data_IF_242252865397
#
_entry.id   IF_242252865397
#
_cell.length_a   1.000
_cell.length_b   1.000
_cell.length_c   1.000
_cell.angle_alpha   90.00
_cell.angle_beta   90.00
_cell.angle_gamma   90.00
#
_symmetry.space_group_name_H-M   'P 1'
#
loop_
_entity.id
_entity.type
_entity.pdbx_description
1 polymer ?
#
# COMPACT_ATOMS: atom_id res chain seq x y z
N UNK A 1 25.93 -24.86 5.57
CA UNK A 1 25.33 -25.06 4.52
C UNK A 1 24.86 -23.64 4.33
N UNK A 2 25.00 -22.79 3.45
CA UNK A 2 23.60 -21.76 3.03
C UNK A 2 22.98 -22.10 2.28
N UNK A 3 21.67 -22.08 2.92
CA UNK A 3 20.29 -22.48 1.95
C UNK A 3 20.48 -22.02 0.90
N UNK A 4 20.29 -22.15 -0.56
CA UNK A 4 20.26 -21.58 -1.76
C UNK A 4 18.73 -20.58 -1.47
N UNK A 5 19.16 -19.29 -1.51
CA UNK A 5 17.98 -18.22 -0.96
C UNK A 5 16.73 -18.37 -2.16
N UNK A 6 15.59 -18.40 -1.66
CA UNK A 6 14.29 -18.56 -2.72
C UNK A 6 14.46 -17.30 -3.49
N UNK A 7 14.52 -17.61 -5.08
CA UNK A 7 13.96 -16.40 -5.46
C UNK A 7 12.84 -16.43 -6.60
N UNK A 8 12.30 -15.15 -7.26
CA UNK A 8 11.65 -15.21 -8.34
C UNK A 8 11.83 -15.94 -9.86
N UNK A 9 10.58 -16.26 -9.76
CA UNK A 9 10.90 -17.73 -11.38
C UNK A 9 11.16 -16.58 -13.00
N UNK A 10 10.41 -15.41 -12.70
CA UNK A 10 10.36 -14.64 -13.87
C UNK A 10 10.88 -12.72 -13.58
N UNK A 11 10.75 -11.99 -14.69
CA UNK A 11 10.95 -10.83 -13.80
C UNK A 11 9.49 -10.18 -14.43
N UNK A 12 8.82 -10.86 -15.21
CA UNK A 12 7.13 -10.02 -15.12
C UNK A 12 6.45 -10.86 -13.65
N UNK A 13 7.30 -12.11 -13.27
CA UNK A 13 6.36 -12.31 -11.77
C UNK A 13 6.34 -11.36 -10.59
N UNK A 14 8.66 -10.71 -10.75
CA UNK A 14 9.19 -10.09 -9.77
C UNK A 14 8.18 -8.76 -9.88
N UNK A 15 7.86 -8.32 -10.55
CA UNK A 15 7.29 -6.68 -11.26
C UNK A 15 6.14 -6.40 -10.42
N UNK A 16 5.21 -7.91 -11.15
CA UNK A 16 3.58 -7.82 -10.57
C UNK A 16 3.74 -8.44 -9.05
N UNK A 17 4.56 -8.84 -8.45
CA UNK A 17 4.67 -9.44 -6.63
C UNK A 17 5.32 -7.67 -6.32
N UNK A 18 6.05 -6.89 -6.65
CA UNK A 18 6.30 -6.13 -5.84
C UNK A 18 5.52 -4.74 -5.89
N UNK A 19 4.90 -5.02 -7.18
CA UNK A 19 3.77 -4.08 -7.64
C UNK A 19 2.62 -4.49 -6.88
N UNK A 20 2.25 -5.23 -6.53
CA UNK A 20 1.13 -5.91 -5.85
C UNK A 20 1.15 -5.67 -4.76
N UNK A 21 2.57 -5.34 -3.90
CA UNK A 21 2.78 -4.69 -2.32
C UNK A 21 2.30 -3.90 -2.07
N UNK A 22 2.87 -2.74 -3.40
CA UNK A 22 2.81 -1.19 -3.53
C UNK A 22 0.71 -0.66 -3.76
N UNK A 23 0.27 -1.52 -4.75
CA UNK A 23 -0.77 -1.15 -5.58
C UNK A 23 -1.67 -2.05 -4.05
N UNK A 24 -2.09 -0.90 -3.37
CA UNK A 24 -3.30 -1.54 -2.84
C UNK A 24 -4.73 -0.55 -2.36
N UNK A 25 -5.18 -0.09 -1.01
CA UNK A 25 -5.95 0.43 -0.91
C UNK A 25 -5.75 1.85 -0.84
N UNK A 26 -4.38 1.70 -0.40
CA UNK A 26 -3.42 3.37 -0.73
C UNK A 26 -4.08 3.55 -2.13
N UNK A 27 -4.24 3.14 -2.69
CA UNK A 27 -4.22 3.92 -4.48
C UNK A 27 -5.60 3.73 -5.04
N UNK A 28 -6.61 2.98 -4.26
CA UNK A 28 -7.97 2.98 -5.13
C UNK A 28 -8.93 3.54 -3.48
N UNK A 29 -8.76 4.16 -2.39
CA UNK A 29 -9.06 4.71 -1.26
C UNK A 29 -8.48 6.00 -0.91
N UNK A 30 -7.33 6.01 -0.41
CA UNK A 30 -7.11 7.28 0.06
C UNK A 30 -6.42 7.73 -0.65
N UNK A 31 -5.57 7.69 -1.90
CA UNK A 31 -5.38 8.35 -3.35
C UNK A 31 -6.30 9.59 -3.79
N UNK A 32 -7.49 8.90 -4.28
CA UNK A 32 -8.79 9.74 -4.81
C UNK A 32 -9.41 10.71 -3.75
N UNK A 33 -9.21 10.21 -2.31
CA UNK A 33 -9.61 11.09 -1.66
C UNK A 33 -8.66 12.32 -1.37
N UNK A 34 -7.38 12.22 -1.06
CA UNK A 34 -6.47 13.44 -1.30
C UNK A 34 -6.49 13.95 -2.34
N UNK A 35 -6.42 13.57 -3.32
CA UNK A 35 -7.07 14.42 -5.24
C UNK A 35 -8.10 15.36 -4.68
N UNK A 36 -9.55 14.55 -3.92
CA UNK A 36 -10.34 15.42 -3.81
C UNK A 36 -10.40 16.67 -2.95
N UNK A 37 -9.61 16.58 -1.95
CA UNK A 37 -9.60 17.36 -0.51
C UNK A 37 -8.38 18.26 -1.29
N UNK A 38 -7.79 18.47 -1.96
CA UNK A 38 -6.09 18.86 -2.69
C UNK A 38 -5.95 19.30 -3.92
N UNK A 39 -7.36 20.07 -4.39
CA UNK A 39 -7.64 20.77 -6.23
C UNK A 39 -7.26 19.36 -6.97
N UNK A 40 -7.46 18.53 -6.90
CA UNK A 40 -7.42 17.51 -8.42
C UNK A 40 -5.98 17.99 -8.85
N UNK A 41 -5.98 17.84 -10.26
CA UNK A 41 -4.98 17.14 -11.01
C UNK A 41 -3.70 18.43 -10.53
N UNK A 42 -3.64 19.60 -9.49
CA UNK A 42 -2.72 20.17 -9.11
C UNK A 42 -1.59 19.21 -7.92
N UNK A 43 -2.39 18.38 -7.61
CA UNK A 43 -2.08 17.36 -6.78
C UNK A 43 -1.29 16.58 -7.19
N UNK A 44 -2.06 16.39 -8.27
CA UNK A 44 -1.61 14.83 -9.20
C UNK A 44 -0.43 15.15 -9.59
N UNK A 45 -0.08 16.29 -10.14
CA UNK A 45 1.20 16.53 -10.87
C UNK A 45 2.10 16.65 -9.72
N UNK A 46 2.42 17.00 -8.50
CA UNK A 46 3.44 17.28 -6.95
C UNK A 46 3.17 16.03 -6.56
N UNK A 47 2.50 15.08 -6.51
CA UNK A 47 2.25 13.51 -6.50
C UNK A 47 3.42 13.24 -7.22
N UNK A 48 3.34 13.43 -8.61
CA UNK A 48 4.35 12.37 -9.25
C UNK A 48 5.49 12.91 -9.59
N UNK A 49 6.19 14.12 -9.37
CA UNK A 49 7.50 14.69 -8.84
C UNK A 49 7.77 14.10 -7.57
N UNK A 50 7.02 14.12 -6.59
CA UNK A 50 7.14 13.26 -4.94
C UNK A 50 7.61 11.43 -5.15
N UNK A 51 6.62 10.81 -6.31
CA UNK A 51 7.26 9.86 -6.52
C UNK A 51 8.58 9.46 -6.95
N UNK A 52 8.36 10.39 -8.26
CA UNK A 52 10.22 10.82 -9.03
C UNK A 52 11.67 11.06 -7.96
N UNK A 53 11.03 11.91 -6.84
CA UNK A 53 12.24 12.95 -6.26
C UNK A 53 12.41 11.80 -4.88
N UNK A 54 11.75 11.29 -4.46
CA UNK A 54 11.83 10.71 -2.78
C UNK A 54 11.11 9.34 -3.18
N UNK A 55 9.97 8.92 -3.70
CA UNK A 55 9.45 7.45 -3.62
C UNK A 55 10.59 6.70 -4.38
N UNK A 56 11.37 6.66 -5.50
CA UNK A 56 11.89 5.93 -6.34
C UNK A 56 13.41 5.64 -6.09
N UNK A 57 13.73 6.67 -5.55
CA UNK A 57 15.61 6.96 -4.29
C UNK A 57 15.16 6.03 -3.87
N UNK A 58 14.00 6.49 -2.22
CA UNK A 58 14.15 5.56 -1.55
C UNK A 58 13.44 3.94 -2.11
N UNK A 59 12.80 3.38 -2.75
CA UNK A 59 12.47 2.23 -3.11
C UNK A 59 14.13 1.67 -3.49
N UNK A 60 14.79 2.16 -4.47
CA UNK A 60 15.79 2.13 -4.87
C UNK A 60 17.00 1.68 -3.74
N UNK A 61 16.99 2.30 -2.76
CA UNK A 61 17.60 2.57 -1.49
C UNK A 61 17.23 0.71 -0.94
N UNK A 62 15.73 1.02 -0.97
CA UNK A 62 16.01 -0.66 -0.15
C UNK A 62 15.64 -1.74 -0.91
N UNK A 63 16.03 -1.41 -2.24
CA UNK A 63 16.54 -2.52 -3.46
C UNK A 63 18.11 -2.98 -3.10
N UNK A 64 18.53 -1.85 -2.78
CA UNK A 64 20.27 -2.29 -2.42
C UNK A 64 20.50 -3.37 -1.75
N UNK A 65 19.58 -2.54 0.06
CA UNK A 65 19.93 -3.31 1.29
C UNK A 65 19.25 -4.55 1.00
N UNK A 66 17.89 -4.61 0.67
CA UNK A 66 17.42 -5.92 0.51
C UNK A 66 18.56 -7.35 -0.42
N UNK A 67 18.67 -7.06 -1.56
CA UNK A 67 19.30 -7.31 -2.46
C UNK A 67 20.77 -8.31 -2.08
N UNK A 68 21.86 -7.28 -1.72
CA UNK A 68 23.03 -7.12 -1.19
C UNK A 68 22.42 -8.18 -0.13
N UNK A 69 21.75 -7.74 1.11
CA UNK A 69 21.91 -8.37 2.29
C UNK A 69 21.40 -9.95 2.15
N UNK A 70 20.90 -9.97 0.92
CA UNK A 70 20.23 -11.21 0.58
C UNK A 70 19.35 -12.55 1.66
N UNK A 71 18.80 -11.64 2.59
CA UNK A 71 18.19 -11.93 3.52
C UNK A 71 16.68 -11.24 4.38
N UNK A 72 16.39 -11.36 5.65
CA UNK A 72 15.16 -10.95 5.44
C UNK A 72 15.42 -9.50 6.06
N UNK A 73 14.54 -8.72 6.42
CA UNK A 73 14.96 -7.14 6.42
C UNK A 73 15.88 -6.59 7.54
N UNK A 74 15.94 -7.45 8.63
CA UNK A 74 16.67 -7.27 10.21
C UNK A 74 17.84 -7.56 9.71
N UNK A 75 18.07 -8.68 8.91
CA UNK A 75 19.06 -9.56 8.59
C UNK A 75 19.88 -8.65 7.70
N UNK A 76 19.25 -8.72 6.58
CA UNK A 76 19.85 -7.50 5.22
C UNK A 76 20.36 -5.97 5.74
N UNK A 77 19.93 -4.96 7.09
CA UNK A 77 20.38 -4.18 7.37
C UNK A 77 21.69 -4.76 8.48
N UNK A 78 22.08 -5.71 8.83
CA UNK A 78 22.81 -6.18 9.28
C UNK A 78 24.17 -6.38 9.14
N UNK A 79 23.83 -7.16 7.58
CA UNK A 79 24.74 -7.50 6.37
C UNK A 79 25.52 -6.72 6.13
N UNK A 80 24.50 -5.62 5.58
CA UNK A 80 25.17 -4.45 4.94
C UNK A 80 25.78 -3.32 5.98
N UNK A 81 25.42 -3.43 7.44
CA UNK A 81 25.73 -2.42 8.49
C UNK A 81 27.28 -3.02 8.83
N UNK A 82 28.07 -4.24 8.26
CA UNK A 82 28.68 -5.01 9.17
C UNK A 82 28.82 -5.29 10.43
N UNK A 83 27.97 -5.20 10.96
CA UNK A 83 27.45 -5.53 12.47
C UNK A 83 27.22 -4.37 13.84
N UNK A 84 27.16 -3.58 12.53
CA UNK A 84 26.85 -1.94 13.13
C UNK A 84 25.19 -2.07 13.40
N UNK A 85 25.04 -1.03 14.75
CA UNK A 85 23.94 -1.14 15.17
C UNK A 85 22.40 -0.99 14.28
N UNK A 86 22.54 -0.87 12.82
CA UNK A 86 21.72 -0.33 11.74
C UNK A 86 20.67 -2.32 12.09
N UNK A 87 20.62 -2.85 12.41
CA UNK A 87 19.86 -3.84 12.21
C UNK A 87 18.47 -3.81 13.06
N UNK A 88 18.35 -2.84 14.29
CA UNK A 88 17.57 -1.79 14.52
C UNK A 88 16.52 -1.27 13.45
N UNK A 89 17.17 -0.92 12.48
CA UNK A 89 16.26 -0.12 11.71
C UNK A 89 15.64 -1.31 10.81
N UNK A 90 16.26 -1.94 10.15
CA UNK A 90 15.64 -3.69 10.02
C UNK A 90 14.72 -4.36 10.81
N UNK A 91 14.53 -4.06 11.48
CA UNK A 91 13.70 -4.65 13.08
C UNK A 91 12.05 -3.94 13.20
N UNK A 92 12.60 -2.45 12.93
CA UNK A 92 11.69 -1.34 12.76
C UNK A 92 10.57 -1.53 11.49
N UNK A 93 11.46 -1.95 10.68
CA UNK A 93 10.60 -2.22 9.23
C UNK A 93 9.77 -3.97 9.32
N UNK A 94 10.48 -4.28 9.72
CA UNK A 94 9.51 -5.80 10.35
C UNK A 94 8.47 -5.78 11.19
N UNK A 95 8.32 -5.03 12.15
CA UNK A 95 7.59 -4.38 13.51
C UNK A 95 6.30 -3.96 12.72
N UNK A 96 6.82 -2.64 11.83
CA UNK A 96 5.46 -1.91 11.29
C UNK A 96 5.11 -3.19 10.24
N UNK A 97 5.99 -3.54 9.47
CA UNK A 97 5.06 -4.32 8.22
C UNK A 97 3.85 -5.82 9.03
N UNK A 98 4.38 -6.21 10.84
CA UNK A 98 3.24 -6.90 10.96
C UNK A 98 2.28 -6.37 11.90
N UNK A 99 2.80 -4.71 12.30
CA UNK A 99 1.72 -4.41 12.85
C UNK A 99 0.50 -3.81 11.79
N UNK A 100 1.12 -3.19 10.86
CA UNK A 100 0.41 -2.84 9.49
C UNK A 100 -1.00 -4.04 9.52
N UNK A 101 -0.22 -5.24 8.83
CA UNK A 101 -0.76 -6.44 8.22
C UNK A 101 -2.23 -6.41 9.71
N UNK A 102 -1.98 -6.54 10.54
CA UNK A 102 -2.99 -6.72 12.07
C UNK A 102 -3.98 -5.81 12.24
N UNK A 103 -3.89 -4.43 11.39
CA UNK A 103 -5.35 -3.53 11.30
C UNK A 103 -5.59 -2.97 9.90
N UNK A 104 -4.73 -3.36 8.96
CA UNK A 104 -5.03 -3.55 7.58
C UNK A 104 -6.13 -5.09 6.99
N UNK A 105 -5.32 -5.99 7.90
CA UNK A 105 -6.49 -7.56 7.77
C UNK A 105 -8.01 -6.35 7.78
N UNK A 106 -8.32 -5.83 9.03
CA UNK A 106 -9.60 -5.27 9.59
C UNK A 106 -10.54 -5.13 8.46
N UNK A 107 -9.66 -3.70 7.99
CA UNK A 107 -10.38 -3.02 6.71
C UNK A 107 -10.19 -3.75 5.05
N UNK A 108 -9.14 -4.59 5.07
CA UNK A 108 -9.35 -5.91 3.93
C UNK A 108 -10.64 -7.10 4.33
N UNK A 109 -11.07 -7.43 5.50
CA UNK A 109 -12.12 -8.12 5.56
C UNK A 109 -13.45 -7.10 5.47
N UNK A 110 -13.71 -6.16 5.61
CA UNK A 110 -14.84 -5.20 5.16
C UNK A 110 -14.66 -5.20 4.10
N UNK A 111 -13.72 -5.33 2.87
CA UNK A 111 -14.05 -5.71 1.71
C UNK A 111 -14.51 -6.57 1.12
N UNK A 112 -14.41 -7.93 1.70
CA UNK A 112 -14.67 -9.35 1.53
C UNK A 112 -16.26 -9.21 1.92
N UNK A 113 -16.91 -8.51 3.26
CA UNK A 113 -18.40 -8.40 3.25
C UNK A 113 -18.89 -7.36 2.56
N UNK A 114 -18.26 -7.01 2.32
CA UNK A 114 -18.94 -6.04 0.85
C UNK A 114 -19.23 -6.20 -0.53
N UNK A 115 -17.91 -7.44 -0.94
CA UNK A 115 -18.19 -8.43 -2.28
C UNK A 115 -19.95 -9.05 -1.84
N UNK A 116 -19.38 -9.82 -0.74
CA UNK A 116 -20.62 -10.44 -0.19
C UNK A 116 -21.93 -9.81 0.16
N UNK A 117 -22.21 -8.86 0.14
CA UNK A 117 -23.13 -7.60 0.29
C UNK A 117 -23.77 -7.48 -0.81
N UNK A 118 -22.59 -6.86 -1.96
CA UNK A 118 -22.78 -6.44 -3.18
C UNK A 118 -23.22 -7.71 -3.96
N UNK A 119 -23.10 -8.57 -4.11
CA UNK A 119 -23.29 -9.98 -4.77
C UNK A 119 -24.89 -10.44 -4.03
N UNK A 120 -25.42 -9.98 -3.10
CA UNK A 120 -26.65 -10.34 -2.46
C UNK A 120 -27.56 -9.46 -2.74
N UNK A 121 -27.63 -7.82 -3.64
CA UNK A 121 -28.05 -6.62 -3.50
C UNK A 121 -27.93 -6.20 -2.37
N UNK A 122 -27.67 -6.06 -0.86
CA UNK A 122 -28.19 -5.89 -0.10
C UNK A 122 -27.59 -4.19 0.48
N UNK A 123 -26.24 -3.65 -0.63
CA UNK A 123 -26.21 -1.93 -0.78
C UNK A 123 -27.35 -1.41 -1.34
N UNK A 124 -27.83 -1.65 -2.31
CA UNK A 124 -29.32 -0.42 -2.36
C UNK A 124 -30.28 -0.05 -1.90
N UNK A 125 -29.94 0.95 -1.76
CA UNK A 125 -30.56 1.66 -0.96
C UNK A 125 -30.46 3.59 -0.87
N UNK A 126 -31.03 4.34 0.30
CA UNK A 126 -30.49 5.65 0.58
C UNK A 126 -28.65 5.62 1.18
N UNK A 127 -28.68 7.07 1.39
CA UNK A 127 -26.93 7.12 1.74
C UNK A 127 -26.81 7.25 3.21
N UNK A 128 -28.33 7.00 4.23
CA UNK A 128 -28.95 7.07 5.31
C UNK A 128 -29.15 5.58 6.10
N UNK A 129 -29.17 4.41 5.26
CA UNK A 129 -29.04 2.97 5.12
C UNK A 129 -27.50 2.41 4.71
N UNK A 130 -27.32 2.65 3.50
CA UNK A 130 -25.67 2.40 3.65
C UNK A 130 -24.86 3.03 4.67
N UNK A 131 -25.05 4.02 5.22
CA UNK A 131 -24.06 4.48 6.69
C UNK A 131 -24.59 3.38 7.87
N UNK A 132 -25.62 3.17 8.29
CA UNK A 132 -26.48 2.61 8.89
C UNK A 132 -25.91 1.16 8.87
N UNK A 133 -25.82 0.42 7.75
CA UNK A 133 -25.63 -1.04 7.42
C UNK A 133 -23.66 -0.90 7.35
N UNK A 134 -23.20 0.50 6.98
CA UNK A 134 -21.79 -0.01 7.70
C UNK A 134 -21.20 0.40 9.18
N UNK A 135 -22.05 0.87 9.91
CA UNK A 135 -22.01 1.15 11.76
C UNK A 135 -22.42 -0.02 11.87
N UNK A 136 -23.97 -0.81 11.41
CA UNK A 136 -24.07 -2.25 12.19
C UNK A 136 -23.51 -3.04 12.49
N UNK A 137 -22.85 -3.26 11.00
CA UNK A 137 -21.44 -4.11 10.73
C UNK A 137 -19.72 -3.98 11.28
N UNK A 138 -19.31 -2.79 11.17
CA UNK A 138 -18.70 -2.32 11.92
C UNK A 138 -18.25 -2.66 13.05
N UNK A 139 -19.48 -2.18 14.53
CA UNK A 139 -19.26 -2.30 15.29
C UNK A 139 -19.82 -3.87 16.24
N UNK A 140 -20.49 -5.07 15.24
CA UNK A 140 -20.54 -6.02 15.07
C UNK A 140 -19.16 -6.44 15.76
N UNK A 141 -19.19 -7.49 16.70
CA UNK A 141 -18.05 -8.33 17.84
C UNK A 141 -17.78 -9.44 16.64
N UNK A 142 -18.82 -9.76 15.81
CA UNK A 142 -18.52 -11.05 15.07
C UNK A 142 -18.10 -11.18 13.69
N UNK A 143 -18.84 -10.45 12.83
CA UNK A 143 -19.34 -10.22 11.77
C UNK A 143 -18.08 -10.02 10.87
N UNK A 144 -17.38 -8.68 11.36
CA UNK A 144 -15.82 -8.02 10.64
C UNK A 144 -14.54 -9.28 10.76
N UNK A 145 -14.67 -9.44 12.38
CA UNK A 145 -13.41 -10.82 12.85
C UNK A 145 -13.91 -12.28 11.52
N UNK A 146 -14.73 -12.64 11.72
CA UNK A 146 -14.91 -13.44 10.82
C UNK A 146 -14.09 -13.27 9.29
N UNK A 147 -14.94 -12.06 8.78
CA UNK A 147 -14.01 -11.81 7.49
C UNK A 147 -13.00 -11.17 7.36
N UNK A 148 -12.10 -10.66 8.97
CA UNK A 148 -10.84 -10.60 8.65
C UNK A 148 -9.30 -11.87 8.56
N UNK A 149 -10.43 -12.94 9.63
CA UNK A 149 -9.83 -14.50 9.55
C UNK A 149 -9.93 -14.86 8.45
N UNK A 150 -11.26 -14.51 7.43
CA UNK A 150 -10.97 -15.28 6.11
C UNK A 150 -9.73 -14.95 4.75
N UNK A 151 -10.06 -13.38 5.19
CA UNK A 151 -9.04 -13.00 4.86
C UNK A 151 -7.05 -13.29 5.02
N UNK A 152 -7.24 -13.11 6.17
CA UNK A 152 -5.80 -13.41 6.59
C UNK A 152 -5.91 -15.32 5.96
N UNK A 153 -6.72 -15.99 6.25
CA UNK A 153 -6.60 -17.20 5.72
C UNK A 153 -5.82 -17.58 4.46
N UNK A 154 -6.79 -16.45 3.50
CA UNK A 154 -5.92 -16.83 1.96
C UNK A 154 -4.65 -16.32 1.51
N UNK A 155 -4.16 -14.67 2.38
CA UNK A 155 -2.96 -14.91 2.43
C UNK A 155 -1.71 -15.59 3.18
N UNK A 156 -2.54 -16.11 4.19
CA UNK A 156 -1.66 -17.65 4.95
C UNK A 156 -1.52 -18.35 3.54
N UNK A 157 -2.33 -19.44 3.17
CA UNK A 157 -2.51 -20.41 2.22
C UNK A 157 -1.41 -19.68 0.77
N UNK A 158 -1.52 -18.42 0.23
CA UNK A 158 -0.68 -17.93 -0.61
C UNK A 158 1.05 -18.11 0.00
N UNK A 159 1.28 -17.39 1.35
CA UNK A 159 2.96 -17.71 2.06
C UNK A 159 3.22 -18.91 1.99
N UNK A 160 2.47 -19.72 2.58
CA UNK A 160 3.13 -21.09 2.94
C UNK A 160 3.27 -21.36 1.75
N UNK A 161 2.88 -21.80 0.35
CA UNK A 161 3.51 -21.92 -1.15
C UNK A 161 4.63 -21.63 -1.15
N UNK A 162 5.30 -20.39 -0.96
CA UNK A 162 6.47 -20.00 -1.10
C UNK A 162 6.56 -18.80 -2.27
N UNK A 163 7.99 -18.42 -2.39
CA UNK A 163 7.90 -17.65 -3.43
C UNK A 163 7.46 -17.65 -4.92
N UNK A 164 7.69 -18.73 -5.72
CA UNK A 164 7.45 -19.24 -7.27
C UNK A 164 6.22 -19.56 -7.12
N UNK A 165 5.45 -20.53 -6.44
CA UNK A 165 4.57 -21.20 -6.18
C UNK A 165 3.48 -20.45 -5.26
N UNK A 166 3.61 -19.73 -4.41
CA UNK A 166 2.59 -19.02 -3.93
C UNK A 166 2.43 -17.46 -4.39
N UNK A 167 3.32 -16.68 -3.91
CA UNK A 167 3.12 -15.26 -3.68
C UNK A 167 3.57 -15.03 -5.84
N UNK A 168 4.96 -15.08 -6.47
CA UNK A 168 4.45 -15.03 -7.98
C UNK A 168 2.99 -15.70 -8.80
N UNK A 169 3.25 -17.13 -8.51
CA UNK A 169 1.64 -17.29 -9.17
C UNK A 169 0.36 -16.36 -8.86
N UNK A 170 -0.03 -16.44 -7.26
CA UNK A 170 -0.77 -15.58 -7.29
C UNK A 170 -0.83 -13.49 -7.81
N UNK A 171 0.52 -13.44 -7.74
CA UNK A 171 0.63 -11.94 -8.23
C UNK A 171 0.04 -11.78 -9.49
N UNK A 172 0.50 -13.05 -10.82
CA UNK A 172 0.18 -13.15 -11.85
C UNK A 172 -1.09 -13.47 -12.22
N UNK A 173 -1.64 -13.66 -11.36
CA UNK A 173 -3.30 -14.10 -11.75
C UNK A 173 -4.08 -12.45 -11.23
N UNK A 174 -3.80 -12.05 -9.59
CA UNK A 174 -4.32 -11.16 -9.50
C UNK A 174 -4.52 -9.92 -9.44
N UNK A 175 -2.95 -9.56 -9.72
CA UNK A 175 -2.72 -8.00 -10.91
C UNK A 175 -3.39 -7.90 -11.86
N UNK A 176 -3.20 -8.90 -13.03
CA UNK A 176 -3.91 -8.71 -14.34
C UNK A 176 -5.58 -8.50 -13.79
N UNK A 177 -6.05 -9.71 -13.06
CA UNK A 177 -7.42 -9.41 -12.76
C UNK A 177 -8.14 -7.86 -12.46
N UNK A 178 -7.38 -7.82 -11.25
CA UNK A 178 -7.21 -6.32 -10.68
C UNK A 178 -7.20 -5.14 -11.88
N UNK A 179 -6.48 -5.22 -12.49
CA UNK A 179 -6.62 -4.15 -13.82
C UNK A 179 -7.53 -4.39 -14.45
N UNK A 180 -8.03 -5.32 -15.42
CA UNK A 180 -9.21 -5.32 -16.33
C UNK A 180 -10.46 -4.73 -15.57
N UNK A 181 -10.91 -5.44 -13.98
CA UNK A 181 -12.09 -4.94 -12.99
C UNK A 181 -11.83 -3.07 -13.39
N UNK A 182 -10.38 -2.83 -12.82
CA UNK A 182 -10.14 -1.44 -12.98
C UNK A 182 -10.70 -0.28 -14.22
N UNK A 183 -10.12 -1.39 -15.41
CA UNK A 183 -10.19 -1.00 -16.78
C UNK A 183 -11.95 -0.79 -16.93
N UNK A 184 -12.69 -2.04 -16.91
CA UNK A 184 -14.01 -1.92 -17.14
C UNK A 184 -14.86 -1.27 -16.16
N UNK A 185 -14.97 -0.67 -14.91
CA UNK A 185 -15.28 0.20 -13.93
C UNK A 185 -14.99 1.32 -14.30
N UNK A 186 -13.85 1.98 -14.80
CA UNK A 186 -13.21 2.88 -15.53
C UNK A 186 -14.37 3.74 -16.86
N UNK A 187 -14.42 2.32 -17.79
CA UNK A 187 -15.60 2.99 -19.01
C UNK A 187 -16.54 2.49 -18.67
N UNK A 188 -17.12 2.53 -17.84
CA UNK A 188 -18.66 2.39 -17.11
C UNK A 188 -18.59 4.00 -16.31
N UNK A 189 -17.72 4.17 -15.53
CA UNK A 189 -17.97 5.73 -14.91
C UNK A 189 -18.03 6.58 -16.08
N UNK A 190 -16.58 6.42 -17.06
CA UNK A 190 -16.46 7.72 -18.28
C UNK A 190 -17.48 7.76 -19.17
N UNK A 191 -18.63 6.87 -19.22
CA UNK A 191 -19.90 7.03 -19.95
C UNK A 191 -21.23 7.91 -19.23
N UNK A 192 -20.95 7.85 -18.07
CA UNK A 192 -22.32 8.24 -17.43
C UNK A 192 -21.99 9.99 -17.70
N UNK A 193 -23.76 10.14 -17.49
CA UNK A 193 -23.68 12.28 -17.85
C UNK A 193 -23.16 12.73 -16.99
N UNK A 194 -22.65 14.00 -17.40
CA UNK A 194 -21.80 14.47 -16.44
C UNK A 194 -20.37 14.07 -16.06
N UNK A 195 -19.96 13.20 -16.84
CA UNK A 195 -18.70 12.58 -16.14
C UNK A 195 -17.71 13.34 -16.66
N UNK A 196 -17.59 13.77 -18.02
CA UNK A 196 -16.64 15.42 -18.46
C UNK A 196 -15.98 16.13 -17.10
N UNK A 197 -17.15 16.46 -16.17
CA UNK A 197 -16.82 17.33 -14.72
C UNK A 197 -15.51 16.90 -14.07
N UNK A 198 -15.39 15.51 -13.97
CA UNK A 198 -14.99 14.34 -13.27
C UNK A 198 -13.29 14.06 -13.99
N UNK A 199 -13.76 13.83 -15.14
CA UNK A 199 -12.13 14.23 -16.05
C UNK A 199 -11.32 15.67 -16.01
N UNK A 200 -12.31 16.62 -15.97
CA UNK A 200 -11.56 18.03 -15.98
C UNK A 200 -11.09 18.22 -14.63
N UNK A 201 -11.71 17.71 -13.32
CA UNK A 201 -11.21 17.76 -12.33
C UNK A 201 -9.80 17.21 -12.31
N UNK A 202 -9.64 15.87 -12.69
CA UNK A 202 -8.36 15.14 -12.54
C UNK A 202 -7.24 15.74 -13.93
N UNK A 203 -7.35 16.28 -14.83
CA UNK A 203 -6.79 16.23 -15.15
C UNK A 203 -6.64 18.04 -15.96
N UNK A 204 -7.40 19.21 -15.36
CA UNK A 204 -7.19 20.48 -15.36
C UNK A 204 -6.50 21.22 -14.46
N UNK A 205 -4.84 21.15 -14.71
CA UNK A 205 -4.19 21.49 -13.05
C UNK A 205 -5.04 23.16 -12.68
N UNK A 206 -5.84 23.32 -11.87
CA UNK A 206 -5.93 24.62 -10.73
C UNK A 206 -5.05 24.60 -10.00
N UNK A 207 -4.03 25.51 -9.81
CA UNK A 207 -2.50 26.00 -8.83
C UNK A 207 -3.47 27.24 -7.73
N UNK A 208 -4.30 27.89 -8.17
CA UNK A 208 -4.88 28.80 -7.21
C UNK A 208 -5.49 28.01 -5.89
N UNK A 209 -5.31 26.82 -5.77
CA UNK A 209 -5.89 26.37 -4.30
C UNK A 209 -3.92 25.72 -3.98
N UNK A 210 -3.39 25.96 -4.55
CA UNK A 210 -2.19 25.11 -3.94
C UNK A 210 -1.16 25.61 -3.18
N UNK A 211 -1.30 25.17 -1.94
CA UNK A 211 -1.00 25.73 -0.70
C UNK A 211 0.48 24.86 0.05
N UNK A 212 0.89 24.76 0.98
CA UNK A 212 1.91 24.34 1.28
C UNK A 212 1.34 22.93 2.06
N UNK A 213 0.11 22.28 2.51
CA UNK A 213 -0.80 21.37 2.92
C UNK A 213 -1.10 20.39 1.49
N UNK A 214 -1.31 21.19 0.52
CA UNK A 214 -1.33 20.22 -0.61
C UNK A 214 -0.12 19.96 -1.20
N UNK A 215 1.00 20.45 -0.73
CA UNK A 215 2.49 19.81 -0.92
C UNK A 215 2.41 19.00 0.05
N UNK A 216 2.60 18.97 1.12
CA UNK A 216 2.91 18.11 1.87
C UNK A 216 2.26 16.89 2.28
N UNK A 217 1.09 17.09 1.55
CA UNK A 217 -0.40 16.20 1.55
C UNK A 217 0.49 15.35 0.36
N UNK A 218 0.94 15.73 -0.71
CA UNK A 218 1.42 14.79 -2.33
C UNK A 218 2.42 14.05 -1.44
N UNK A 219 3.88 14.81 -0.89
CA UNK A 219 4.88 14.32 -0.28
C UNK A 219 4.23 12.97 0.36
N UNK A 220 3.56 12.88 1.00
CA UNK A 220 3.19 12.03 2.35
C UNK A 220 2.33 10.96 1.87
N UNK A 221 1.94 11.20 0.70
CA UNK A 221 0.84 9.98 -0.50
C UNK A 221 1.82 9.51 -0.82
N UNK A 222 3.12 10.21 -1.20
CA UNK A 222 4.13 9.36 -2.16
C UNK A 222 4.70 8.15 -1.72
N UNK A 223 5.08 8.95 -0.56
CA UNK A 223 6.25 7.66 0.48
C UNK A 223 4.93 6.39 0.87
N UNK A 224 3.84 6.87 1.02
CA UNK A 224 2.48 5.34 1.71
C UNK A 224 2.55 4.82 0.52
N UNK A 225 1.96 5.53 -0.85
CA UNK A 225 1.71 4.68 -1.57
C UNK A 225 2.52 3.50 -2.18
N UNK A 226 3.73 3.58 -2.03
CA UNK A 226 5.07 2.99 -2.61
C UNK A 226 5.65 2.04 -1.58
N UNK A 227 4.44 1.87 -0.50
CA UNK A 227 5.18 0.74 0.82
C UNK A 227 6.74 1.14 1.04
N UNK A 228 7.29 2.14 1.44
CA UNK A 228 8.31 2.40 1.87
C UNK A 228 8.46 2.49 2.89
N UNK A 229 9.60 1.53 3.99
CA UNK A 229 9.76 1.89 5.01
C UNK A 229 8.92 0.40 6.00
N UNK A 230 8.28 -0.30 5.61
CA UNK A 230 7.41 -1.44 6.23
C UNK A 230 8.08 -2.67 5.78
N UNK A 231 9.11 -2.81 5.74
CA UNK A 231 10.14 -4.00 5.01
C UNK A 231 9.74 -4.65 4.05
N UNK A 232 8.62 -4.78 3.32
CA UNK A 232 8.16 -5.37 2.23
C UNK A 232 9.05 -5.00 0.73
N UNK A 233 9.50 -4.03 0.26
CA UNK A 233 10.41 -3.74 -0.90
C UNK A 233 11.64 -4.00 -0.21
N UNK A 234 12.27 -4.29 0.93
CA UNK A 234 13.73 -4.86 1.22
C UNK A 234 13.70 -6.15 1.03
N UNK A 235 12.59 -6.95 1.96
CA UNK A 235 12.16 -8.54 1.72
C UNK A 235 11.80 -8.96 0.41
N UNK A 236 11.21 -8.08 -0.38
CA UNK A 236 11.44 -8.95 -1.83
C UNK A 236 12.30 -8.90 -2.61
N UNK A 237 13.57 -7.55 -2.56
CA UNK A 237 14.69 -7.24 -3.33
C UNK A 237 15.19 -8.40 -2.81
N UNK A 238 15.39 -8.72 -1.32
CA UNK A 238 16.23 -10.09 -1.01
C UNK A 238 16.03 -11.26 -1.84
N UNK A 239 14.89 -11.17 -3.05
CA UNK A 239 15.19 -12.62 -3.51
C UNK A 239 14.65 -12.11 -5.22
N UNK A 240 15.51 -10.92 -4.98
CA UNK A 240 16.10 -10.55 -6.89
C UNK A 240 17.64 -10.94 -7.04
N UNK A 241 17.52 -11.56 -8.40
CA UNK A 241 18.64 -11.90 -9.02
C UNK A 241 19.85 -10.87 -8.79
N UNK A 242 20.67 -10.97 -8.95
CA UNK A 242 21.99 -10.29 -8.96
C UNK A 242 21.95 -9.06 -10.43
N UNK A 243 21.30 -10.05 -11.76
CA UNK A 243 20.89 -9.52 -12.88
C UNK A 243 19.91 -8.94 -12.96
N UNK A 244 18.89 -8.23 -12.06
CA UNK A 244 17.79 -6.88 -11.84
C UNK A 244 18.36 -5.59 -12.29
N UNK A 245 18.05 -5.18 -12.81
CA UNK A 245 18.13 -3.98 -12.49
C UNK A 245 17.14 -3.00 -11.85
N UNK A 246 17.69 -2.59 -10.64
CA UNK A 246 17.09 -2.10 -9.45
C UNK A 246 16.11 -0.53 -10.08
N UNK A 247 17.02 0.24 -10.64
CA UNK A 247 16.67 1.58 -11.39
C UNK A 247 15.15 1.04 -12.12
N UNK A 248 15.64 0.11 -12.84
CA UNK A 248 14.26 -0.10 -14.17
C UNK A 248 13.18 -0.75 -13.55
N UNK A 249 12.92 -1.60 -11.96
CA UNK A 249 12.72 -1.71 -11.73
C UNK A 249 11.63 -0.85 -10.75
N UNK A 250 12.22 0.12 -10.37
CA UNK A 250 11.70 0.53 -9.16
C UNK A 250 10.96 1.97 -10.12
N UNK A 251 11.34 2.16 -11.32
CA UNK A 251 10.59 2.89 -12.23
C UNK A 251 9.12 2.01 -12.68
N UNK A 252 9.21 0.97 -13.05
CA UNK A 252 8.36 0.28 -13.47
C UNK A 252 7.02 0.00 -12.28
N UNK A 253 7.82 -0.09 -11.16
CA UNK A 253 6.71 -0.44 -10.56
C UNK A 253 6.13 1.11 -9.77
N UNK A 254 6.69 1.75 -10.04
CA UNK A 254 6.04 3.07 -9.78
C UNK A 254 5.22 3.37 -10.41
N UNK A 255 5.41 3.88 -11.66
CA UNK A 255 4.88 3.55 -13.10
C UNK A 255 3.16 2.87 -12.74
N UNK A 256 3.40 1.66 -12.14
CA UNK A 256 2.50 0.64 -12.10
C UNK A 256 1.44 1.56 -11.23
N UNK A 257 1.95 1.87 -9.76
CA UNK A 257 1.24 2.26 -8.95
C UNK A 257 1.12 3.45 -9.16
N UNK A 258 1.33 4.47 -9.21
CA UNK A 258 0.86 5.97 -10.32
C UNK A 258 -0.44 5.63 -10.90
N UNK A 259 -0.37 4.78 -12.19
CA UNK A 259 -1.50 4.61 -12.88
C UNK A 259 -2.53 3.85 -12.36
N UNK A 260 -2.43 2.80 -11.49
CA UNK A 260 -3.22 2.57 -10.74
C UNK A 260 -3.92 3.69 -10.00
N UNK A 261 -3.43 4.43 -9.44
CA UNK A 261 -4.13 5.50 -8.34
C UNK A 261 -4.85 6.55 -9.42
N UNK A 262 -4.00 6.78 -10.30
CA UNK A 262 -5.01 7.53 -11.50
C UNK A 262 -6.05 7.04 -12.48
N UNK A 263 -6.08 6.19 -12.33
CA UNK A 263 -7.26 5.12 -12.85
C UNK A 263 -8.39 4.90 -11.29
N UNK A 264 -7.98 4.90 -10.66
CA UNK A 264 -9.30 4.66 -9.31
C UNK A 264 -9.65 6.12 -9.09
N UNK A 265 -9.36 7.42 -9.59
CA UNK A 265 -9.46 8.70 -9.38
C UNK A 265 -10.17 8.64 -10.79
N UNK A 266 -10.46 8.03 -12.14
CA UNK A 266 -11.13 7.85 -12.94
C UNK A 266 -12.32 7.31 -13.03
N UNK A 267 -12.16 6.33 -12.28
CA UNK A 267 -13.03 5.33 -11.71
C UNK A 267 -14.04 6.00 -10.89
N UNK A 268 -13.58 6.96 -10.04
CA UNK A 268 -14.40 7.58 -8.17
C UNK A 268 -15.27 8.89 -9.08
N UNK A 269 -14.25 9.87 -10.06
CA UNK A 269 -14.65 11.41 -10.06
C UNK A 269 -15.59 11.40 -11.04
N UNK A 270 -15.83 10.87 -12.23
CA UNK A 270 -17.00 11.31 -13.04
C UNK A 270 -18.15 10.64 -12.27
N UNK A 271 -18.58 9.22 -12.05
CA UNK A 271 -19.45 8.56 -11.11
C UNK A 271 -19.96 9.65 -10.07
N UNK A 272 -19.26 10.07 -9.09
CA UNK A 272 -19.44 11.27 -7.72
C UNK A 272 -20.07 12.12 -8.41
N UNK A 273 -19.29 12.99 -9.52
CA UNK A 273 -19.49 14.45 -10.17
C UNK A 273 -21.07 14.26 -10.80
N UNK A 274 -21.50 12.90 -11.39
CA UNK A 274 -22.25 12.66 -12.34
C UNK A 274 -24.03 12.86 -11.61
N UNK A 275 -23.78 12.41 -10.12
CA UNK A 275 -24.31 12.73 -8.52
C UNK A 275 -24.21 13.72 -8.11
N UNK A 276 -23.73 14.55 -8.25
CA UNK A 276 -23.80 15.48 -7.28
C UNK A 276 -22.93 15.51 -6.33
N UNK A 277 -22.09 14.53 -5.69
CA UNK A 277 -21.18 13.89 -4.32
C UNK A 277 -20.07 14.63 -4.68
N UNK A 278 -19.36 15.23 -3.37
CA UNK A 278 -17.95 15.69 -3.24
C UNK A 278 -17.55 14.66 -2.98
N UNK A 279 -16.57 14.55 -3.94
CA UNK A 279 -15.38 13.11 -3.59
C UNK A 279 -14.15 13.27 -2.21
N UNK A 280 -14.51 14.79 -1.93
CA UNK A 280 -13.41 14.99 -0.73
C UNK A 280 -13.94 14.68 0.87
N UNK A 281 -15.08 14.07 1.04
CA UNK A 281 -15.94 13.20 2.14
C UNK A 281 -15.67 12.41 3.19
N UNK A 282 -14.21 12.41 3.23
CA UNK A 282 -13.28 11.52 4.01
C UNK A 282 -12.98 10.01 3.47
N UNK A 283 -12.43 9.25 4.47
CA UNK A 283 -11.76 8.35 4.47
C UNK A 283 -12.89 7.35 4.43
N UNK A 284 -14.38 7.30 5.08
CA UNK A 284 -15.43 6.84 4.59
C UNK A 284 -15.94 6.59 3.23
N UNK A 285 -15.52 7.42 2.04
CA UNK A 285 -15.88 7.45 0.79
C UNK A 285 -15.95 6.32 0.22
N UNK A 286 -15.02 5.22 0.39
CA UNK A 286 -15.42 3.77 -0.22
C UNK A 286 -16.63 3.16 0.68
N UNK A 287 -16.84 3.25 1.82
CA UNK A 287 -17.86 2.21 2.72
C UNK A 287 -18.87 2.92 2.65
N UNK A 288 -19.47 4.27 2.58
CA UNK A 288 -20.49 5.11 2.79
C UNK A 288 -20.88 5.63 1.63
N UNK A 289 -19.86 6.18 0.76
CA UNK A 289 -20.59 6.98 -0.47
C UNK A 289 -20.15 6.12 -2.04
N UNK A 290 -19.58 5.18 -1.67
CA UNK A 290 -19.35 4.80 -3.50
C UNK A 290 -20.63 4.05 -3.33
N UNK A 291 -20.96 3.05 -2.74
CA UNK A 291 -22.68 2.51 -3.47
C UNK A 291 -23.21 3.34 -3.49
N UNK A 292 -23.94 4.04 -2.58
CA UNK A 292 -24.55 5.57 -2.94
C UNK A 292 -24.48 5.84 -3.85
N UNK A 293 -23.18 6.35 -4.47
CA UNK A 293 -22.71 6.82 -6.29
C UNK A 293 -23.08 6.26 -6.75
N UNK A 294 -23.12 4.78 -7.25
CA UNK A 294 -23.30 3.68 -7.85
C UNK A 294 -24.68 3.09 -8.37
N UNK A 295 -25.06 3.54 -6.91
CA UNK A 295 -26.80 2.97 -7.01
C UNK A 295 -27.43 4.69 -7.87
N UNK A 296 -27.01 5.93 -7.50
CA UNK A 296 -27.51 6.69 -8.05
C UNK A 296 -27.27 7.01 -9.70
N UNK A 297 -25.69 7.14 -10.07
CA UNK A 297 -25.29 6.88 -11.21
C UNK A 297 -25.85 6.15 -12.34
N UNK A 298 -26.34 4.75 -11.63
CA UNK A 298 -26.78 3.74 -12.70
C UNK A 298 -28.33 3.45 -12.37
N UNK A 299 -28.61 4.28 -11.79
CA UNK A 299 -30.35 4.16 -11.69
C UNK A 299 -31.44 3.73 -12.82
N UNK A 300 -30.70 4.39 -13.53
CA UNK A 300 -31.43 3.79 -14.88
C UNK A 300 -31.16 2.93 -15.83
N UNK A 301 -29.91 1.89 -15.07
CA UNK A 301 -29.90 0.73 -15.24
C UNK A 301 -29.25 -0.32 -14.10
N UNK A 302 -29.94 -0.82 -13.31
CA UNK A 302 -30.45 -1.36 -11.82
C UNK A 302 -29.41 -2.62 -11.91
N UNK A 303 -29.09 -3.45 -13.18
CA UNK A 303 -28.28 -4.48 -13.27
C UNK A 303 -26.96 -3.92 -13.54
N UNK A 304 -26.54 -3.41 -14.40
CA UNK A 304 -25.21 -2.32 -14.21
C UNK A 304 -24.86 -2.05 -12.97
N UNK A 305 -25.73 -1.47 -12.66
CA UNK A 305 -24.87 -0.63 -11.55
C UNK A 305 -24.74 -2.00 -10.36
N UNK A 306 -25.28 -2.81 -10.04
CA UNK A 306 -25.29 -3.85 -9.62
C UNK A 306 -23.83 -4.67 -9.66
N UNK A 307 -23.65 -4.71 -10.89
CA UNK A 307 -22.50 -5.38 -11.77
C UNK A 307 -21.32 -4.16 -11.10
N UNK A 308 -21.24 -3.32 -11.63
CA UNK A 308 -20.39 -2.23 -10.97
C UNK A 308 -19.97 -2.21 -9.94
N UNK A 309 -20.92 -2.29 -8.53
CA UNK A 309 -20.79 -2.37 -7.37
C UNK A 309 -19.70 -3.68 -6.65
N UNK A 310 -20.73 -4.74 -7.36
CA UNK A 310 -19.72 -6.17 -7.21
C UNK A 310 -18.57 -6.08 -7.77
N UNK A 311 -18.20 -5.66 -8.82
CA UNK A 311 -16.97 -4.99 -9.32
C UNK A 311 -15.73 -4.62 -8.58
N UNK A 312 -16.66 -3.66 -8.16
CA UNK A 312 -15.85 -2.66 -7.33
C UNK A 312 -15.27 -3.48 -6.42
N UNK A 313 -15.84 -3.90 -5.20
CA UNK A 313 -15.54 -4.28 -4.15
C UNK A 313 -14.28 -5.90 -4.15
N UNK A 314 -14.80 -6.62 -5.32
CA UNK A 314 -14.08 -7.58 -5.87
C UNK A 314 -12.25 -6.99 -6.25
N UNK A 315 -12.37 -5.88 -6.52
CA UNK A 315 -11.31 -4.82 -7.26
C UNK A 315 -10.40 -4.60 -6.06
N UNK A 316 -11.22 -4.19 -5.06
CA UNK A 316 -10.71 -3.46 -3.60
C UNK A 316 -10.17 -5.01 -2.81
N UNK A 317 -10.94 -6.05 -3.12
CA UNK A 317 -10.58 -7.42 -1.96
C UNK A 317 -9.29 -7.94 -2.83
N UNK A 318 -9.23 -8.11 -4.02
CA UNK A 318 -7.66 -8.02 -4.72
C UNK A 318 -6.38 -7.28 -4.65
N UNK A 319 -6.96 -5.75 -4.46
CA UNK A 319 -6.12 -4.63 -4.05
C UNK A 319 -5.18 -5.03 -2.54
N UNK A 320 -6.37 -5.06 -1.34
CA UNK A 320 -6.56 -5.43 -0.17
C UNK A 320 -5.56 -7.04 -0.22
N UNK A 321 -5.69 -7.70 -0.76
CA UNK A 321 -5.20 -9.22 -0.34
C UNK A 321 -3.91 -9.03 -1.04
N UNK A 322 -3.53 -9.02 -1.91
CA UNK A 322 -2.11 -8.53 -2.94
C UNK A 322 -0.87 -7.80 -1.97
N UNK A 323 -1.40 -6.92 -1.01
CA UNK A 323 -1.05 -5.80 -0.69
C UNK A 323 -0.72 -6.92 1.34
N UNK A 324 -1.51 -7.42 1.32
CA UNK A 324 -1.78 -8.64 2.68
C UNK A 324 -0.47 -9.68 2.48
N UNK A 325 -1.10 -9.89 1.74
CA UNK A 325 0.46 -10.95 0.99
C UNK A 325 1.78 -10.57 1.13
N UNK A 326 2.03 -8.99 0.62
CA UNK A 326 3.55 -8.56 1.02
C UNK A 326 3.57 -8.22 2.33
N UNK A 327 3.17 -8.26 2.75
CA UNK A 327 3.05 -7.55 4.28
C UNK A 327 3.24 -8.69 5.50
N UNK A 328 2.40 -9.53 4.94
CA UNK A 328 2.84 -10.68 5.89
C UNK A 328 3.87 -11.81 5.71
N UNK A 329 4.73 -11.53 3.96
CA UNK A 329 5.79 -12.20 3.97
C UNK A 329 7.13 -11.49 4.65
N UNK A 330 6.95 -9.99 5.09
CA UNK A 330 7.50 -9.49 5.98
C UNK A 330 8.09 -10.41 7.27
N UNK A 331 7.29 -10.37 8.25
CA UNK A 331 7.45 -11.24 9.13
C UNK A 331 7.59 -12.66 9.02
N UNK A 332 7.24 -13.43 8.03
CA UNK A 332 7.28 -14.79 7.83
C UNK A 332 8.80 -15.00 7.38
N UNK A 333 9.05 -14.28 6.75
CA UNK A 333 11.09 -14.46 6.28
C UNK A 333 11.70 -13.95 7.26
N UNK A 334 11.31 -13.49 8.35
CA UNK A 334 12.06 -12.90 9.55
C UNK A 334 11.65 -13.81 10.54
N UNK A 335 10.57 -14.64 11.14
CA UNK A 335 10.55 -15.71 12.06
C UNK A 335 11.09 -16.64 11.42
N UNK A 336 11.16 -17.21 10.14
CA UNK A 336 11.58 -18.46 9.82
C UNK A 336 13.07 -18.78 9.83
N UNK A 337 13.48 -17.20 9.23
CA UNK A 337 15.31 -17.30 8.99
C UNK A 337 15.46 -16.91 11.02
N UNK A 338 15.27 -15.91 11.36
CA UNK A 338 15.77 -15.62 12.58
C UNK A 338 15.61 -17.05 13.54
N UNK A 339 14.46 -17.67 13.68
CA UNK A 339 14.02 -18.60 14.76
C UNK A 339 14.79 -20.14 14.21
N UNK A 340 15.39 -20.46 12.61
CA UNK A 340 15.71 -21.65 12.55
C UNK A 340 14.79 -22.54 12.23
N UNK A 341 13.34 -21.93 12.59
CA UNK A 341 12.00 -23.01 12.16
C UNK A 341 11.46 -23.10 10.46
N UNK A 342 10.65 -23.75 10.02
CA UNK A 342 9.75 -24.19 8.55
C UNK A 342 9.31 -23.09 8.38
N UNK A 343 9.08 -22.58 7.09
CA UNK A 343 8.44 -21.36 6.23
C UNK A 343 7.29 -21.57 7.01
N UNK A 344 6.41 -22.53 6.68
CA UNK A 344 5.21 -22.97 7.26
C UNK A 344 4.92 -22.47 9.25
N UNK A 345 5.66 -22.82 9.92
CA UNK A 345 5.52 -22.33 11.27
C UNK A 345 6.03 -21.17 11.50
N UNK A 346 6.75 -20.25 10.66
CA UNK A 346 6.58 -18.90 10.26
C UNK A 346 6.02 -18.49 9.81
N UNK A 347 5.18 -18.24 8.94
CA UNK A 347 3.98 -17.56 8.32
C UNK A 347 2.44 -18.42 9.56
N UNK A 348 2.55 -19.37 10.34
CA UNK A 348 1.40 -19.45 10.96
C UNK A 348 2.21 -18.71 12.43
N UNK A 349 2.84 -18.19 12.79
CA UNK A 349 3.30 -17.30 14.03
C UNK A 349 2.66 -16.11 13.25
N UNK A 350 3.49 -15.67 11.92
CA UNK A 350 2.67 -14.31 11.80
C UNK A 350 0.95 -14.37 11.77
N UNK A 351 0.73 -15.57 11.05
CA UNK A 351 -0.98 -15.41 11.35
C UNK A 351 -1.77 -15.15 12.33
N UNK A 352 -0.90 -16.19 13.57
CA UNK A 352 -1.59 -16.17 14.78
C UNK A 352 -1.56 -14.45 15.26
N UNK A 353 -0.56 -13.85 15.62
CA UNK A 353 0.05 -12.72 15.78
C UNK A 353 -0.61 -11.22 15.12
N UNK A 354 -1.22 -11.41 14.02
CA UNK A 354 -1.59 -10.83 13.30
C UNK A 354 -3.18 -10.68 13.36
N UNK A 355 -3.80 -11.81 13.45
CA UNK A 355 -4.61 -12.24 14.19
C UNK A 355 -5.23 -11.70 15.21
N UNK A 356 -4.44 -11.83 16.03
CA UNK A 356 -4.55 -11.20 17.38
C UNK A 356 -4.84 -9.63 17.16
N UNK A 357 -3.74 -8.96 16.83
CA UNK A 357 -3.67 -7.91 16.60
C UNK A 357 -4.89 -6.79 16.01
N UNK A 358 -5.08 -7.79 14.51
CA UNK A 358 -6.31 -7.44 13.87
C UNK A 358 -8.00 -7.67 14.87
N UNK A 359 -8.29 -8.86 15.80
CA UNK A 359 -9.27 -9.00 16.60
C UNK A 359 -9.36 -7.98 17.53
N UNK A 360 -8.11 -7.66 18.41
CA UNK A 360 -8.12 -6.22 19.19
C UNK A 360 -8.23 -5.01 18.73
N UNK A 361 -8.16 -4.63 17.45
CA UNK A 361 -8.48 -3.16 16.55
C UNK A 361 -10.11 -3.44 16.15
N UNK A 362 -10.37 -4.79 15.58
CA UNK A 362 -12.09 -5.01 15.27
C UNK A 362 -12.60 -4.58 16.34
N UNK A 363 -12.63 -5.38 17.29
CA UNK A 363 -13.30 -5.06 18.73
C UNK A 363 -13.28 -3.50 19.29
N UNK A 364 -12.01 -2.68 19.30
CA UNK A 364 -11.74 -1.79 19.54
C UNK A 364 -13.10 -0.38 18.87
N UNK A 365 -13.63 -0.93 17.95
CA UNK A 365 -14.11 -0.28 17.09
C UNK A 365 -16.00 -0.51 17.70
N UNK A 366 -16.25 -1.35 18.14
CA UNK A 366 -17.43 -1.68 18.43
C UNK A 366 -17.77 -2.09 20.22
N UNK A 367 -17.81 -3.24 20.47
CA UNK A 367 -17.85 -3.80 21.51
C UNK A 367 -16.94 -3.30 22.85
N UNK A 368 -15.61 -2.99 22.32
CA UNK A 368 -14.83 -2.40 23.23
C UNK A 368 -14.36 -0.70 23.03
N UNK A 369 -15.19 -0.06 22.32
CA UNK A 369 -15.00 0.87 22.18
C UNK A 369 -15.14 2.44 23.22
N UNK A 370 -14.89 2.09 24.40
CA UNK A 370 -14.78 2.53 25.88
C UNK A 370 -12.91 2.27 26.04
N UNK A 371 -12.41 1.32 25.54
CA UNK A 371 -10.85 1.03 25.52
C UNK A 371 -10.44 2.16 24.34
N UNK A 372 -10.03 3.38 25.39
CA UNK A 372 -9.09 4.29 23.81
C UNK A 372 -7.87 4.54 24.63
N UNK A 373 -6.69 4.85 24.26
CA UNK A 373 -5.57 5.31 24.70
C UNK A 373 -5.22 6.46 24.13
N UNK A 374 -5.13 7.88 24.72
CA UNK A 374 -5.21 9.06 24.30
C UNK A 374 -6.44 9.20 23.32
N UNK A 375 -7.61 9.13 23.72
CA UNK A 375 -8.81 9.71 23.30
C UNK A 375 -9.03 8.94 22.00
N UNK A 376 -8.17 7.90 21.07
CA UNK A 376 -8.61 6.68 19.93
C UNK A 376 -8.49 5.04 20.52
N UNK A 377 -9.38 4.87 19.71
CA UNK A 377 -9.42 3.82 19.46
C UNK A 377 -8.05 2.79 19.25
N UNK A 378 -7.75 1.52 19.46
CA UNK A 378 -6.59 0.38 19.41
C UNK A 378 -5.85 0.11 17.79
N UNK A 379 -7.43 0.61 16.78
CA UNK A 379 -7.18 0.63 15.52
C UNK A 379 -6.64 2.29 15.10
N UNK A 380 -6.88 3.08 15.90
CA UNK A 380 -6.65 4.59 15.03
C UNK A 380 -5.24 4.71 16.45
N UNK A 381 -4.70 3.98 16.97
CA UNK A 381 -3.53 3.73 17.92
C UNK A 381 -2.40 3.22 17.12
N UNK A 382 -2.99 2.26 16.48
CA UNK A 382 -1.76 1.30 15.47
C UNK A 382 -1.56 1.98 14.13
N UNK A 383 -2.35 2.42 13.38
CA UNK A 383 -2.40 3.09 12.67
C UNK A 383 -1.87 4.74 12.99
N UNK A 384 -1.78 5.42 13.44
CA UNK A 384 -0.80 6.17 13.86
C UNK A 384 0.41 6.19 14.20
N UNK A 385 0.80 5.27 15.45
CA UNK A 385 2.08 4.59 15.44
C UNK A 385 2.51 4.23 14.02
N UNK A 386 2.43 3.34 13.54
CA UNK A 386 2.74 2.81 12.35
C UNK A 386 3.27 3.69 11.04
N UNK A 387 1.99 4.10 11.06
CA UNK A 387 1.94 5.01 9.76
C UNK A 387 2.88 6.78 9.64
N UNK A 388 2.41 7.28 11.13
CA UNK A 388 2.77 8.33 11.34
C UNK A 388 4.27 8.43 12.04
N UNK A 389 4.65 7.59 12.49
CA UNK A 389 5.75 7.87 13.44
C UNK A 389 7.03 6.42 12.25
N UNK A 390 6.36 5.35 12.85
CA UNK A 390 7.45 3.91 12.17
C UNK A 390 7.93 4.13 10.98
N UNK A 391 7.01 4.69 10.15
CA UNK A 391 7.31 4.78 8.77
C UNK A 391 8.12 6.02 8.00
N UNK A 392 8.07 7.30 8.64
CA UNK A 392 8.82 8.25 7.82
C UNK A 392 9.73 8.26 9.00
N UNK A 393 10.03 7.57 10.21
CA UNK A 393 11.71 7.50 10.83
C UNK A 393 12.32 6.18 10.28
N UNK A 394 11.64 5.07 9.95
CA UNK A 394 12.29 3.91 9.44
C UNK A 394 13.33 4.23 7.87
N UNK A 395 11.95 4.91 7.19
CA UNK A 395 12.37 5.72 5.91
C UNK A 395 13.65 6.71 5.81
N UNK A 396 13.71 7.69 7.02
CA UNK A 396 14.77 8.37 7.10
C UNK A 396 15.93 7.62 7.61
N UNK A 397 15.79 7.19 8.50
CA UNK A 397 17.14 6.36 8.63
C UNK A 397 17.55 5.37 7.58
N UNK A 398 16.58 4.73 6.82
CA UNK A 398 17.05 3.98 5.51
C UNK A 398 17.34 5.02 4.65
N UNK A 399 17.88 5.71 4.57
CA UNK A 399 18.35 7.13 3.99
C UNK A 399 19.65 7.49 4.42
N UNK A 400 19.77 7.18 5.35
CA UNK A 400 20.74 7.97 6.55
C UNK A 400 22.21 6.88 6.19
N UNK A 401 21.65 5.50 6.37
CA UNK A 401 22.13 4.50 6.62
C UNK A 401 22.81 4.29 5.39
N UNK A 402 21.55 4.14 3.78
CA UNK A 402 22.41 3.97 2.54
C UNK A 402 23.27 5.12 1.90
N UNK A 403 22.91 6.52 2.51
CA UNK A 403 23.91 7.74 2.05
C UNK A 403 25.38 8.14 2.56
N UNK A 404 25.15 7.48 3.92
CA UNK A 404 26.26 7.94 4.69
C UNK A 404 26.89 7.17 5.28
N UNK A 405 26.50 5.71 5.90
CA UNK A 405 27.33 4.80 6.55
C UNK A 405 27.07 3.62 5.69
N UNK A 406 26.85 3.06 4.43
CA UNK A 406 26.90 2.54 3.61
C UNK A 406 27.95 2.64 2.94
N UNK A 407 29.01 1.90 1.84
CA UNK A 407 30.13 2.12 1.43
C UNK A 407 29.93 2.83 -0.03
N UNK A 408 30.21 4.00 -0.56
CA UNK A 408 30.09 4.20 -2.29
C UNK A 408 30.19 3.30 -3.16
N UNK A 409 31.39 2.71 -3.06
CA UNK A 409 31.55 1.53 -3.87
C UNK A 409 29.99 0.33 -3.79
N UNK A 410 29.93 0.10 -2.97
CA UNK A 410 28.76 -1.13 -2.37
C UNK A 410 27.20 -0.39 -3.17
N UNK A 411 27.18 0.67 -3.03
CA UNK A 411 25.88 1.35 -3.82
C UNK A 411 26.03 1.35 -4.74
N UNK A 412 27.36 1.58 -5.49
CA UNK A 412 27.26 2.11 -6.97
C UNK A 412 27.22 0.86 -7.47
N UNK A 413 28.04 -0.66 -6.96
CA UNK A 413 28.25 -1.83 -7.64
C UNK A 413 26.94 -1.85 -7.80
N UNK A 414 26.07 -2.22 -6.54
CA UNK A 414 24.20 -2.85 -6.92
C UNK A 414 24.00 -2.01 -7.93
N UNK A 415 23.85 -0.18 -7.96
CA UNK A 415 23.05 0.01 -8.63
C UNK A 415 23.33 0.09 -10.55
N UNK A 416 24.51 -0.08 -10.52
CA UNK A 416 24.87 -0.38 -12.07
C UNK A 416 24.81 -2.15 -12.15
N UNK A 417 24.51 -2.76 -11.58
CA UNK A 417 24.86 -4.19 -11.51
C UNK A 417 26.59 -4.33 -11.95
N UNK A 418 27.17 -4.23 -10.79
CA UNK A 418 28.51 -4.50 -11.14
C UNK A 418 29.31 -3.90 -12.31
N UNK A 419 29.01 -2.48 -12.83
CA UNK A 419 29.23 -1.55 -14.18
C UNK A 419 28.67 -2.29 -15.58
N UNK A 420 27.36 -3.25 -15.62
CA UNK A 420 26.76 -3.49 -16.61
C UNK A 420 25.80 -2.92 -16.87
N UNK A 421 25.53 -1.64 -16.00
CA UNK A 421 24.19 -0.42 -16.17
C UNK A 421 25.09 0.62 -16.34
N UNK A 422 24.48 2.09 -17.00
CA UNK A 422 25.03 2.74 -16.68
C UNK A 422 24.94 3.37 -15.13
N UNK A 423 26.01 4.25 -15.14
CA UNK A 423 26.58 5.01 -13.68
C UNK A 423 26.49 6.59 -14.14
N UNK A 424 25.74 6.88 -15.02
CA UNK A 424 25.24 8.38 -15.41
C UNK A 424 24.19 9.43 -14.28
N UNK A 425 23.07 8.35 -13.76
CA UNK A 425 22.38 8.62 -12.71
C UNK A 425 22.58 8.29 -11.24
N UNK A 426 23.77 7.44 -11.05
CA UNK A 426 24.07 7.33 -9.71
C UNK A 426 24.57 8.32 -9.19
N UNK A 427 24.96 9.54 -9.30
CA UNK A 427 25.33 11.00 -8.70
C UNK A 427 23.93 11.93 -8.29
N UNK A 428 22.89 11.71 -9.29
CA UNK A 428 22.01 11.73 -8.83
C UNK A 428 21.28 11.65 -7.78
N UNK A 429 21.20 10.13 -7.77
CA UNK A 429 20.54 9.24 -7.09
C UNK A 429 21.04 9.50 -5.55
N UNK A 430 22.49 9.14 -5.26
CA UNK A 430 23.18 9.24 -4.12
C UNK A 430 22.61 10.85 -3.85
N UNK A 431 22.82 11.94 -4.31
CA UNK A 431 22.63 13.36 -4.33
C UNK A 431 20.96 13.14 -3.63
N UNK A 432 20.00 12.40 -4.07
CA UNK A 432 18.76 12.90 -3.48
C UNK A 432 18.60 12.14 -2.04
N UNK A 433 19.28 10.62 -2.18
CA UNK A 433 18.93 9.74 -1.28
C UNK A 433 19.99 10.44 0.11
N UNK A 434 21.28 11.11 0.12
CA UNK A 434 21.73 12.17 0.80
C UNK A 434 20.85 13.47 1.85
N UNK A 435 20.48 13.60 1.20
CA UNK A 435 19.80 15.28 1.04
C UNK A 435 18.63 15.35 1.09
N UNK A 436 18.15 15.40 0.04
CA UNK A 436 16.57 15.56 -0.75
C UNK A 436 15.72 14.97 0.36
N UNK A 437 15.66 13.52 0.15
CA UNK A 437 15.09 12.35 0.50
C UNK A 437 14.88 12.32 2.20
N UNK A 438 16.33 12.58 3.38
CA UNK A 438 15.63 12.64 4.51
C UNK A 438 15.27 14.37 5.27
N UNK A 439 15.70 15.25 4.34
CA UNK A 439 14.56 16.40 4.53
C UNK A 439 12.75 16.51 4.32
N UNK A 440 13.29 16.10 3.25
CA UNK A 440 11.73 15.50 2.66
C UNK A 440 10.88 14.35 3.78
N UNK A 441 11.48 13.53 4.09
CA UNK A 441 10.22 12.84 4.37
C UNK A 441 10.51 13.41 6.13
N UNK A 442 11.57 13.97 6.93
CA UNK A 442 11.56 14.88 7.83
C UNK A 442 10.65 16.30 8.11
N UNK A 443 10.34 16.83 6.98
CA UNK A 443 8.98 17.59 6.62
C UNK A 443 7.48 16.82 6.74
N UNK A 444 8.12 15.44 6.36
CA UNK A 444 6.44 14.56 6.46
C UNK A 444 5.99 14.48 7.65
N UNK A 445 6.93 13.91 8.40
CA UNK A 445 7.40 13.81 9.27
C UNK A 445 6.95 14.80 10.68
N UNK A 446 7.20 15.88 10.62
CA UNK A 446 7.08 17.08 11.30
C UNK A 446 5.38 17.66 11.22
N UNK A 447 5.08 17.60 9.63
CA UNK A 447 3.44 18.07 9.50
C UNK A 447 2.72 16.94 10.15
N UNK A 448 3.08 15.89 10.02
CA UNK A 448 2.08 14.39 10.82
C UNK A 448 1.74 14.65 12.11
N UNK A 449 2.95 15.58 12.77
CA UNK A 449 2.90 15.68 14.49
C UNK A 449 2.18 17.07 15.01
N UNK A 450 1.86 17.81 14.07
CA UNK A 450 1.43 19.27 13.62
C UNK A 450 2.61 20.15 14.14
N UNK A 451 3.87 20.18 13.50
CA UNK A 451 4.90 20.68 14.39
C UNK A 451 4.49 21.98 13.63
N UNK A 452 4.45 21.56 12.53
CA UNK A 452 5.12 22.29 11.08
C UNK A 452 3.44 23.10 10.28
#
# INVERSE_FOLDING_TARGET
>A
MSRERASFGSKIGMILATAGGAVGLGNVWRFPYMVGQNGGAAFIIVYVACVLLLGIPCMVSEFIIGRHGAANTYRAYSEVGNGRPWKFVGFLGVMTGVLITGYYAVVSGWCLQYVYASALGQLRGETSFVKSYFQSFSTDPVRPVFWLVAILLLAHYVIIHGIRGGIEKASKVLMPALFILLLVIVVASCMLPDAGKGIDFLFKPDFSKFDRGVFLGALGQSFYSLSIAMGCICTYASYYSRQTNLLGSAVQISFIDTMVAILAGLMIFPAAFSVGINPGSGASLVFLTLPNVFNQAFAGMPLLGWVVSLMFYLLLSLAALTSLISLHEVGTAFFYEELHISRRKGAAIVTASTMAVGVLCSLSLGAWSSLQIAGRSLFDVFDFVTGQIFLPVGGFLTCVFLGWFVPKKLVKDEFTNWGTLSSRLFPVFLFLVRFVCPVAILCIFMHQLDVI
#
